data_IF_234474824295
#
_entry.id   IF_234474824295
#
_cell.length_a   1.000
_cell.length_b   1.000
_cell.length_c   1.000
_cell.angle_alpha   90.00
_cell.angle_beta   90.00
_cell.angle_gamma   90.00
#
_symmetry.space_group_name_H-M   'P 1'
#
loop_
_entity.id
_entity.type
_entity.pdbx_description
1 polymer ?
#
# COMPACT_ATOMS: atom_id res chain seq x y z
N UNK A 1 -15.57 -6.19 12.44
CA UNK A 1 -14.26 -5.83 11.69
C UNK A 1 -13.83 -5.83 10.21
N UNK A 2 -14.08 -5.01 9.51
CA UNK A 2 -13.30 -4.62 8.22
C UNK A 2 -12.11 -5.29 7.85
N UNK A 3 -11.74 -6.51 7.95
CA UNK A 3 -10.77 -7.14 7.22
C UNK A 3 -10.13 -6.02 5.99
N UNK A 4 -8.53 -5.89 6.31
CA UNK A 4 -7.79 -5.55 4.93
C UNK A 4 -8.61 -6.06 3.63
N UNK A 5 -8.21 -5.57 2.72
CA UNK A 5 -8.54 -6.08 1.49
C UNK A 5 -7.58 -6.78 1.33
N UNK A 6 -7.82 -8.27 -0.02
CA UNK A 6 -6.74 -9.23 0.44
C UNK A 6 -5.86 -8.73 -0.95
N UNK A 7 -6.43 -8.21 -2.07
CA UNK A 7 -5.90 -6.78 -2.86
C UNK A 7 -4.61 -6.16 -2.15
N UNK A 8 -4.91 -5.90 -1.11
CA UNK A 8 -3.90 -4.48 0.41
C UNK A 8 -2.54 -5.61 0.23
N UNK A 9 -2.85 -6.79 0.67
CA UNK A 9 -1.69 -7.64 1.24
C UNK A 9 -0.75 -8.18 0.13
N UNK A 10 -1.44 -8.52 -1.41
CA UNK A 10 -0.78 -9.14 -2.17
C UNK A 10 -0.02 -7.92 -3.10
N UNK A 11 -0.45 -7.29 -3.01
CA UNK A 11 0.28 -6.22 -3.58
C UNK A 11 1.80 -5.71 -2.81
N UNK A 12 1.62 -6.29 -1.36
CA UNK A 12 3.15 -6.22 -0.76
C UNK A 12 3.89 -7.48 -0.91
N UNK A 13 2.92 -8.75 -1.01
CA UNK A 13 3.98 -10.18 -1.10
C UNK A 13 4.99 -10.01 -1.02
N UNK A 14 6.05 -10.37 -0.98
CA UNK A 14 7.66 -10.28 -1.45
C UNK A 14 8.12 -8.97 -1.62
N UNK A 15 7.07 -7.86 -1.30
CA UNK A 15 8.22 -7.00 -0.88
C UNK A 15 8.25 -6.18 0.50
N UNK A 16 9.32 -5.16 0.57
CA UNK A 16 9.48 -4.72 2.26
C UNK A 16 8.74 -3.54 2.86
N UNK A 17 8.71 -3.49 3.92
CA UNK A 17 8.25 -2.17 4.18
C UNK A 17 8.60 -0.86 3.87
N UNK A 18 8.12 -0.19 3.40
CA UNK A 18 8.63 1.16 2.74
C UNK A 18 8.52 1.07 1.01
N UNK A 19 8.48 0.04 0.31
CA UNK A 19 8.09 -0.05 -0.91
C UNK A 19 7.10 0.22 -1.35
N UNK A 20 7.45 0.58 -2.30
CA UNK A 20 6.10 1.61 -3.55
C UNK A 20 5.31 -0.06 -3.43
N UNK A 21 3.94 0.41 -3.79
CA UNK A 21 2.79 -0.28 -3.86
C UNK A 21 1.48 0.26 -4.68
N UNK A 22 0.69 -0.53 -5.50
CA UNK A 22 -0.65 0.12 -6.36
C UNK A 22 -1.95 -0.96 -5.53
N UNK A 23 -2.67 -0.09 -4.69
CA UNK A 23 -4.11 -0.41 -4.44
C UNK A 23 -5.04 0.61 -4.59
N UNK A 24 -5.94 -0.26 -4.71
CA UNK A 24 -7.53 0.22 -4.56
C UNK A 24 -7.82 0.88 -3.03
N UNK A 25 -7.89 2.37 -3.10
CA UNK A 25 -8.23 3.31 -2.02
C UNK A 25 -9.52 3.27 -2.00
N UNK A 26 -10.55 3.29 -0.24
CA UNK A 26 -11.24 3.13 -0.07
C UNK A 26 -12.98 3.39 -1.04
N UNK A 27 -12.49 4.60 -2.11
CA UNK A 27 -13.54 4.73 -2.81
C UNK A 27 -13.38 3.83 -4.31
N UNK A 28 -12.54 2.98 -4.02
CA UNK A 28 -12.38 2.30 -5.52
C UNK A 28 -11.33 2.51 -6.85
N UNK A 29 -11.05 3.57 -6.67
CA UNK A 29 -9.40 4.33 -7.11
C UNK A 29 -8.17 3.43 -6.97
N UNK A 30 -8.05 3.17 -8.16
CA UNK A 30 -6.12 2.73 -8.36
C UNK A 30 -5.73 4.14 -7.60
N UNK A 31 -4.82 3.89 -6.35
CA UNK A 31 -3.96 4.65 -6.07
C UNK A 31 -2.58 3.95 -5.47
N UNK A 32 -1.05 4.75 -5.15
CA UNK A 32 0.12 4.45 -4.92
C UNK A 32 -0.20 4.71 -3.56
N UNK A 33 0.34 3.43 -3.03
CA UNK A 33 0.79 3.99 -1.67
C UNK A 33 2.07 2.98 -1.18
N UNK A 34 2.18 2.49 0.35
CA UNK A 34 3.94 2.27 0.80
C UNK A 34 3.42 0.51 1.62
N UNK A 35 4.14 0.34 1.50
CA UNK A 35 4.04 -1.61 2.08
C UNK A 35 4.58 -1.20 3.66
N UNK A 36 3.30 -0.83 4.34
CA UNK A 36 3.41 -1.22 5.71
C UNK A 36 3.39 -2.16 6.80
N UNK A 37 3.72 -2.10 8.22
CA UNK A 37 3.55 -3.41 8.80
C UNK A 37 1.78 -3.48 9.64
N UNK A 38 1.28 -4.39 9.66
CA UNK A 38 0.13 -4.31 9.99
C UNK A 38 0.18 -4.18 11.61
N UNK A 39 -0.64 -3.54 12.45
CA UNK A 39 -0.58 -3.09 14.21
C UNK A 39 -0.33 -4.76 14.00
N UNK A 40 -0.99 -5.99 13.71
CA UNK A 40 -0.57 -7.45 14.00
C UNK A 40 0.74 -8.01 14.17
N UNK A 41 1.24 -7.14 13.29
CA UNK A 41 2.75 -7.65 12.82
C UNK A 41 2.51 -8.51 11.76
N UNK A 42 2.05 -9.34 11.46
CA UNK A 42 1.84 -10.41 11.01
C UNK A 42 2.83 -10.50 9.09
N UNK A 43 2.02 -9.83 9.07
CA UNK A 43 2.54 -9.28 7.23
C UNK A 43 2.31 -7.87 6.99
N UNK A 44 2.78 -7.28 5.74
CA UNK A 44 2.77 -6.05 5.09
C UNK A 44 1.20 -5.82 4.40
N UNK A 45 0.45 -4.41 4.58
CA UNK A 45 -0.52 -4.35 3.99
C UNK A 45 0.36 -3.05 3.04
N UNK A 46 -0.20 -2.68 1.71
CA UNK A 46 -0.49 -1.65 0.70
C UNK A 46 -1.21 -0.43 1.65
N UNK A 47 -0.64 0.52 1.81
CA UNK A 47 -1.38 1.95 2.75
C UNK A 47 -1.22 2.78 1.68
N UNK A 48 -2.29 2.96 0.77
CA UNK A 48 -2.18 4.45 -0.20
C UNK A 48 -1.96 5.88 0.84
N UNK A 49 -0.91 5.77 -0.09
CA UNK A 49 -0.06 7.35 0.36
C UNK A 49 -1.23 8.56 0.14
N UNK A 50 -1.67 9.28 1.07
CA UNK A 50 -2.81 10.33 0.56
C UNK A 50 -2.07 11.55 0.34
N UNK A 51 -1.10 11.64 0.23
CA UNK A 51 0.36 12.68 0.54
C UNK A 51 0.70 13.09 -0.91
N UNK A 52 0.94 11.78 -1.80
CA UNK A 52 1.72 11.65 -3.19
C UNK A 52 0.77 11.98 -4.32
N UNK A 53 -0.18 13.12 -3.98
CA UNK A 53 -0.54 13.90 -5.24
C UNK A 53 0.36 15.07 -5.30
N UNK A 54 1.89 14.85 -5.44
CA UNK A 54 3.18 15.46 -5.49
C UNK A 54 3.41 14.44 -6.97
N UNK A 55 4.27 15.22 -8.01
CA UNK A 55 4.39 15.34 -9.03
C UNK A 55 5.48 13.88 -9.06
N UNK A 56 4.84 12.72 -10.03
CA UNK A 56 6.13 11.28 -10.05
C UNK A 56 7.59 11.49 -10.14
N UNK A 57 7.90 9.99 -9.48
CA UNK A 57 9.33 9.85 -9.91
C UNK A 57 10.46 10.58 -9.95
N UNK A 58 11.21 10.03 -8.41
CA UNK A 58 12.74 9.84 -8.59
C UNK A 58 12.94 8.44 -7.96
N UNK A 59 13.36 7.92 -8.69
CA UNK A 59 14.00 5.95 -8.77
C UNK A 59 15.10 6.04 -9.62
N UNK A 60 16.43 6.48 -8.66
CA UNK A 60 17.59 6.32 -10.17
C UNK A 60 17.97 4.57 -10.02
#
# INVERSE_FOLDING_TARGET
MKAPPQEAIDACSGKAEGDTCQCRGPRGEEETGICVSTPDKKYFVCRPDRASRGPQDEQD
#
